data_IF_258871228938
#
_entry.id   IF_258871228938
#
_cell.length_a   1.000
_cell.length_b   1.000
_cell.length_c   1.000
_cell.angle_alpha   90.00
_cell.angle_beta   90.00
_cell.angle_gamma   90.00
#
_symmetry.space_group_name_H-M   'P 1'
#
loop_
_entity.id
_entity.type
_entity.pdbx_description
1 polymer ?
#
# COMPACT_ATOMS: atom_id res chain seq x y z
N UNK A 1 5.01 8.87 25.45
CA UNK A 1 5.24 7.81 24.52
C UNK A 1 6.78 8.03 24.40
N UNK A 2 7.46 7.25 23.66
CA UNK A 2 8.81 7.39 22.54
C UNK A 2 8.40 7.27 21.51
N UNK A 3 8.95 7.65 20.20
CA UNK A 3 9.11 7.25 18.63
C UNK A 3 9.61 6.02 18.35
N UNK A 4 9.10 5.39 17.44
CA UNK A 4 9.55 3.89 16.94
C UNK A 4 10.42 5.19 15.71
N UNK A 5 11.42 3.99 15.64
CA UNK A 5 12.28 3.87 14.39
C UNK A 5 12.70 2.94 14.11
N UNK A 6 13.47 2.81 13.04
CA UNK A 6 14.13 1.47 12.41
C UNK A 6 15.58 1.19 13.05
N UNK A 7 15.38 -0.18 14.01
CA UNK A 7 16.85 -0.14 14.56
C UNK A 7 17.82 -0.68 13.70
N UNK A 8 18.89 -0.45 14.32
CA UNK A 8 20.06 -0.28 13.97
C UNK A 8 20.32 -1.84 12.96
N UNK A 9 19.66 -2.58 12.74
CA UNK A 9 20.05 -3.79 12.43
C UNK A 9 19.31 -3.74 11.00
N UNK A 10 18.58 -2.67 10.51
CA UNK A 10 17.67 -2.22 9.63
C UNK A 10 16.48 -3.21 9.49
N UNK A 11 16.39 -3.86 10.34
CA UNK A 11 14.99 -5.35 9.90
C UNK A 11 14.19 -4.51 10.94
N UNK A 12 14.53 -4.64 12.47
CA UNK A 12 13.15 -4.54 13.16
C UNK A 12 13.27 -2.96 13.03
N UNK A 13 11.59 -2.69 14.37
CA UNK A 13 11.52 -1.22 15.05
C UNK A 13 11.85 -1.37 16.41
N UNK A 14 12.11 -0.29 16.95
CA UNK A 14 12.70 0.14 18.18
C UNK A 14 12.52 1.13 18.34
N UNK A 15 11.98 1.59 20.04
CA UNK A 15 11.87 2.57 20.85
C UNK A 15 12.90 3.79 20.73
N UNK A 16 13.12 4.77 19.98
CA UNK A 16 14.34 5.50 19.99
C UNK A 16 14.87 5.90 21.55
N UNK A 17 16.17 5.67 21.36
CA UNK A 17 17.18 5.81 22.54
C UNK A 17 16.84 4.72 22.95
N UNK A 18 16.36 3.51 22.99
CA UNK A 18 16.26 2.57 24.35
C UNK A 18 16.52 1.51 24.41
N UNK A 19 16.55 0.94 22.56
CA UNK A 19 17.01 -0.30 22.21
C UNK A 19 15.57 -1.39 22.38
N UNK A 20 14.37 -0.78 22.93
CA UNK A 20 13.45 -1.54 23.03
C UNK A 20 12.77 -1.71 21.98
N UNK A 21 12.84 -3.31 21.56
CA UNK A 21 11.86 -4.15 20.01
C UNK A 21 10.28 -3.29 20.27
N UNK A 22 9.99 -3.34 19.07
CA UNK A 22 8.35 -3.12 18.96
C UNK A 22 7.96 -3.32 17.58
N UNK A 23 6.89 -4.59 17.42
CA UNK A 23 6.01 -4.96 16.15
C UNK A 23 5.08 -3.81 16.07
N UNK A 24 5.02 -3.13 14.70
CA UNK A 24 3.42 -2.63 15.13
C UNK A 24 2.65 -3.59 14.47
N UNK A 25 1.69 -3.49 15.84
CA UNK A 25 0.54 -4.55 15.46
C UNK A 25 -1.05 -3.62 15.86
N UNK A 26 -1.89 -3.67 14.45
CA UNK A 26 -3.18 -2.75 14.74
C UNK A 26 -3.93 -3.05 13.82
N UNK A 27 -4.07 -1.98 13.34
CA UNK A 27 -5.66 -1.69 12.29
C UNK A 27 -5.48 -0.38 11.60
N UNK A 28 -6.77 -0.37 11.12
CA UNK A 28 -7.17 0.75 10.44
C UNK A 28 -8.35 1.45 10.57
N UNK A 29 -8.94 2.40 11.28
CA UNK A 29 -10.52 2.78 12.03
C UNK A 29 -10.81 4.03 10.68
N UNK A 30 -11.68 3.37 10.43
CA UNK A 30 -13.20 3.91 9.30
C UNK A 30 -14.33 4.42 10.20
N UNK A 31 -15.02 5.21 9.88
CA UNK A 31 -16.29 5.90 10.45
C UNK A 31 -17.53 5.05 9.70
N UNK A 32 -18.40 3.76 9.95
CA UNK A 32 -19.50 2.87 9.88
C UNK A 32 -20.65 4.09 9.00
N UNK A 33 -20.86 4.87 9.81
CA UNK A 33 -21.45 6.23 9.56
C UNK A 33 -21.79 6.71 8.13
N UNK A 34 -20.02 6.86 7.11
CA UNK A 34 -20.15 7.20 5.79
C UNK A 34 -19.51 5.96 5.45
N UNK A 35 -19.96 4.93 4.56
CA UNK A 35 -19.73 3.98 3.87
C UNK A 35 -19.29 4.19 2.29
N UNK A 36 -18.23 3.83 2.21
CA UNK A 36 -17.06 4.80 0.73
C UNK A 36 -16.27 5.42 1.40
N UNK A 37 -15.53 4.85 2.28
CA UNK A 37 -14.30 5.53 2.98
C UNK A 37 -13.97 6.80 3.67
N UNK A 38 -15.44 7.82 4.44
CA UNK A 38 -15.64 8.62 4.52
C UNK A 38 -14.58 8.89 6.16
N UNK A 39 -13.69 9.53 6.15
CA UNK A 39 -12.75 10.15 7.14
C UNK A 39 -13.46 9.94 8.77
N UNK A 40 -13.00 9.16 9.64
CA UNK A 40 -13.52 9.81 11.05
C UNK A 40 -13.80 11.10 11.50
N UNK A 41 -12.64 11.78 11.02
CA UNK A 41 -12.95 13.17 11.57
C UNK A 41 -14.20 13.92 11.15
N UNK A 42 -14.79 13.72 9.73
CA UNK A 42 -16.12 14.57 9.03
C UNK A 42 -17.30 14.35 10.40
N UNK A 43 -16.85 13.64 11.29
CA UNK A 43 -18.20 13.14 12.72
C UNK A 43 -17.53 12.79 13.54
N UNK A 44 -16.44 13.63 13.93
CA UNK A 44 -15.53 13.03 14.95
C UNK A 44 -16.14 13.12 16.35
N UNK A 45 -16.43 12.04 16.77
CA UNK A 45 -16.90 11.60 18.24
C UNK A 45 -15.46 11.24 19.12
N UNK A 46 -15.42 11.92 20.09
CA UNK A 46 -14.44 11.94 20.89
C UNK A 46 -14.35 10.34 21.76
N UNK A 47 -15.67 10.44 22.45
CA UNK A 47 -15.60 9.24 23.39
C UNK A 47 -16.06 7.98 22.57
N UNK A 48 -16.45 7.57 21.30
CA UNK A 48 -16.26 6.54 20.38
C UNK A 48 -15.05 6.17 20.18
N UNK A 49 -13.87 7.59 20.03
CA UNK A 49 -12.52 7.16 19.76
C UNK A 49 -12.17 6.62 20.74
N UNK A 50 -12.32 7.02 22.23
CA UNK A 50 -11.37 6.88 23.26
C UNK A 50 -11.78 4.98 23.69
N UNK A 51 -13.28 4.92 23.34
CA UNK A 51 -13.72 3.53 23.83
C UNK A 51 -13.10 2.13 22.72
N UNK A 52 -12.56 3.06 21.47
CA UNK A 52 -12.02 1.88 20.60
C UNK A 52 -10.99 1.79 21.02
N UNK A 53 -9.77 3.23 20.98
CA UNK A 53 -8.57 3.08 21.22
C UNK A 53 -8.27 2.48 22.34
N UNK A 54 -9.31 2.21 23.22
CA UNK A 54 -9.31 1.29 24.63
C UNK A 54 -8.92 -0.18 24.33
N UNK A 55 -10.17 -0.59 23.73
CA UNK A 55 -10.56 -1.93 22.96
C UNK A 55 -8.95 -2.46 21.90
N UNK A 56 -8.55 -1.64 21.32
CA UNK A 56 -7.18 -2.12 20.90
C UNK A 56 -6.64 -1.95 22.16
N UNK A 57 -6.09 -0.98 22.69
CA UNK A 57 -4.99 -1.47 23.97
C UNK A 57 -5.28 -2.98 24.60
N UNK A 58 -6.30 -2.69 24.89
CA UNK A 58 -6.80 -4.33 25.78
C UNK A 58 -6.43 -5.65 25.09
N UNK A 59 -6.06 -5.48 23.79
CA UNK A 59 -5.99 -6.62 22.95
C UNK A 59 -4.69 -6.66 22.65
N UNK A 60 -3.73 -5.59 23.26
CA UNK A 60 -2.17 -5.77 23.33
C UNK A 60 -1.80 -5.07 21.65
N UNK A 61 -3.12 -4.47 20.70
CA UNK A 61 -2.60 -3.64 19.74
C UNK A 61 -2.02 -2.50 19.91
N UNK A 62 -0.92 -1.75 19.17
CA UNK A 62 0.01 -0.72 19.64
C UNK A 62 0.05 -0.21 18.61
N UNK A 63 -0.51 0.11 17.12
CA UNK A 63 -0.21 0.80 16.38
C UNK A 63 -1.49 0.89 15.51
N UNK A 64 -2.07 2.39 15.17
CA UNK A 64 -3.14 2.37 14.05
C UNK A 64 -2.60 3.52 12.48
N UNK A 65 -2.91 2.99 11.95
CA UNK A 65 -2.93 3.41 10.51
C UNK A 65 -4.62 4.13 9.81
N UNK A 66 -4.07 5.42 10.28
CA UNK A 66 -5.67 6.71 9.95
C UNK A 66 -5.63 7.51 9.00
N UNK A 67 -6.92 7.57 8.28
CA UNK A 67 -7.07 8.63 7.23
C UNK A 67 -6.79 10.28 7.92
N UNK A 68 -6.20 11.14 7.40
CA UNK A 68 -5.83 12.34 7.81
C UNK A 68 -7.78 13.29 8.06
N UNK A 69 -8.37 12.72 6.77
CA UNK A 69 -9.32 13.85 6.53
C UNK A 69 -8.44 15.32 6.48
N UNK A 70 -7.87 14.83 5.02
CA UNK A 70 -7.42 16.35 4.85
C UNK A 70 -8.52 17.26 4.57
N UNK A 71 -9.38 17.61 3.34
CA UNK A 71 -10.45 18.50 3.82
C UNK A 71 -10.63 19.07 5.20
N UNK A 72 -10.80 18.07 5.95
CA UNK A 72 -10.92 18.49 7.37
C UNK A 72 -10.32 19.85 7.93
N UNK A 73 -8.75 19.24 7.79
CA UNK A 73 -8.17 20.08 8.55
C UNK A 73 -7.06 21.15 7.97
N UNK A 74 -7.16 21.03 6.60
CA UNK A 74 -6.36 22.20 5.71
C UNK A 74 -7.09 22.23 4.24
N UNK A 75 -6.88 23.64 4.04
CA UNK A 75 -7.31 24.32 2.93
C UNK A 75 -6.04 25.08 2.39
N UNK A 76 -6.21 25.33 0.72
CA UNK A 76 -5.15 25.88 -0.27
C UNK A 76 -4.93 27.13 0.50
N UNK A 77 -6.16 28.15 0.32
CA UNK A 77 -6.31 29.66 0.83
C UNK A 77 -6.21 29.87 2.02
N UNK A 78 -6.17 29.04 3.13
CA UNK A 78 -6.13 29.61 4.14
C UNK A 78 -5.18 28.81 5.62
N UNK A 79 -4.57 27.27 4.47
CA UNK A 79 -3.64 26.73 5.07
C UNK A 79 -4.39 25.91 6.44
N UNK A 80 -4.09 25.18 7.53
CA UNK A 80 -4.63 24.71 8.97
C UNK A 80 -5.64 25.22 8.81
N UNK A 81 -6.89 24.29 9.64
CA UNK A 81 -8.26 24.87 9.89
C UNK A 81 -8.14 24.03 11.29
N UNK A 82 -7.95 25.43 11.98
CA UNK A 82 -8.89 25.32 13.67
C UNK A 82 -9.28 23.93 14.20
N UNK A 83 -10.43 23.83 13.46
CA UNK A 83 -11.74 22.83 14.25
C UNK A 83 -11.10 21.66 13.94
N UNK A 84 -10.16 21.46 12.35
CA UNK A 84 -9.68 19.88 12.33
C UNK A 84 -9.08 19.89 12.68
N UNK A 85 -8.16 20.66 13.56
CA UNK A 85 -7.13 20.14 13.97
C UNK A 85 -7.32 19.90 15.41
N UNK A 86 -8.29 20.48 16.23
CA UNK A 86 -8.45 20.52 17.36
C UNK A 86 -9.13 18.82 17.41
N UNK A 87 -9.47 18.31 16.32
CA UNK A 87 -10.20 17.13 16.72
C UNK A 87 -9.10 16.37 16.51
N UNK A 88 -8.04 16.58 15.65
CA UNK A 88 -6.38 16.07 15.72
C UNK A 88 -5.85 15.84 16.93
N UNK A 89 -5.96 16.79 17.55
CA UNK A 89 -5.02 17.48 19.24
C UNK A 89 -5.80 16.12 19.83
N UNK A 90 -7.15 16.18 19.81
CA UNK A 90 -8.06 15.26 20.92
C UNK A 90 -7.72 13.84 20.52
N UNK A 91 -7.48 13.11 19.20
CA UNK A 91 -7.28 11.97 18.62
C UNK A 91 -5.99 11.38 18.98
N UNK A 92 -4.84 12.51 19.13
CA UNK A 92 -3.72 11.97 18.97
C UNK A 92 -3.68 11.96 20.89
N UNK A 93 -4.01 13.03 21.85
CA UNK A 93 -4.07 13.07 22.93
C UNK A 93 -4.73 10.96 23.45
N UNK A 94 -5.97 11.26 23.08
CA UNK A 94 -6.35 9.20 23.10
C UNK A 94 -5.66 8.60 22.56
N UNK A 95 -5.15 8.54 21.57
CA UNK A 95 -4.00 7.37 21.14
C UNK A 95 -2.98 7.29 22.33
N UNK A 96 -1.92 8.43 22.55
CA UNK A 96 -1.09 8.47 23.60
C UNK A 96 -1.46 7.88 24.93
N UNK A 97 -3.23 8.49 25.39
CA UNK A 97 -3.48 7.62 26.55
C UNK A 97 -3.68 6.32 26.51
N UNK A 98 -3.89 5.79 25.41
CA UNK A 98 -4.01 4.41 25.47
C UNK A 98 -3.02 3.74 24.80
N UNK A 99 -1.67 3.76 24.70
CA UNK A 99 -0.58 3.74 24.35
C UNK A 99 -0.57 3.30 22.94
N UNK A 100 -0.94 3.87 22.05
CA UNK A 100 -1.19 3.86 20.24
C UNK A 100 -0.41 4.69 19.53
N UNK A 101 0.23 4.17 18.80
CA UNK A 101 1.11 4.69 17.74
C UNK A 101 0.17 5.47 16.59
N UNK A 102 0.48 6.10 15.83
CA UNK A 102 -0.39 6.54 14.61
C UNK A 102 0.78 6.71 13.40
N UNK A 103 0.02 6.48 12.39
CA UNK A 103 0.45 6.43 11.21
C UNK A 103 -0.61 7.22 10.50
N UNK A 104 -0.82 8.62 10.53
CA UNK A 104 -1.59 9.36 9.56
C UNK A 104 -1.13 9.40 8.14
N UNK A 105 -2.29 8.89 7.48
CA UNK A 105 -2.37 8.84 5.75
C UNK A 105 -3.20 10.22 4.95
N UNK A 106 -2.01 10.93 4.40
CA UNK A 106 -2.29 11.97 3.64
C UNK A 106 -4.01 11.65 2.73
N UNK A 107 -4.19 11.18 2.85
CA UNK A 107 -5.49 10.01 2.04
C UNK A 107 -5.95 9.03 1.19
N UNK A 108 -7.05 8.95 1.06
CA UNK A 108 -7.34 7.59 0.62
C UNK A 108 -7.84 8.06 -1.07
N UNK A 109 -7.89 7.29 -2.09
CA UNK A 109 -8.61 7.41 -3.38
C UNK A 109 -9.57 8.39 -3.61
N UNK A 110 -9.75 9.65 -4.37
CA UNK A 110 -10.78 10.75 -4.18
C UNK A 110 -11.09 11.48 -2.77
N UNK A 111 -9.74 11.80 -1.99
CA UNK A 111 -10.30 12.39 -0.67
C UNK A 111 -9.90 13.93 -0.36
N UNK A 112 -9.32 14.29 -0.92
CA UNK A 112 -9.04 15.86 -1.20
C UNK A 112 -9.71 16.67 -2.50
N UNK A 113 -9.42 17.98 -1.89
CA UNK A 113 -10.17 18.67 -2.77
C UNK A 113 -9.55 19.06 -4.37
N UNK A 114 -8.26 19.02 -3.97
CA UNK A 114 -7.73 19.21 -5.09
C UNK A 114 -6.90 17.90 -5.79
N UNK A 115 -7.00 16.72 -5.60
CA UNK A 115 -6.76 15.36 -5.92
C UNK A 115 -7.48 15.17 -6.77
N UNK A 116 -6.74 14.64 -8.11
CA UNK A 116 -7.45 13.86 -8.66
C UNK A 116 -6.62 13.15 -9.47
N UNK A 117 -6.82 11.93 -8.90
CA UNK A 117 -6.14 10.01 -9.84
C UNK A 117 -5.17 10.35 -11.62
N UNK A 118 -6.29 10.94 -11.77
CA UNK A 118 -6.52 11.36 -13.62
C UNK A 118 -5.22 12.94 -13.61
N UNK A 119 -5.08 13.28 -12.96
CA UNK A 119 -4.28 14.88 -13.38
C UNK A 119 -2.70 14.46 -12.59
N UNK A 120 -2.49 13.14 -11.70
CA UNK A 120 -0.84 13.06 -11.04
C UNK A 120 0.05 12.65 -12.21
N UNK A 121 -1.03 12.35 -13.20
CA UNK A 121 0.49 12.62 -14.36
C UNK A 121 0.61 14.14 -14.80
N UNK A 122 0.11 15.36 -14.57
CA UNK A 122 -0.09 16.24 -15.40
C UNK A 122 0.24 17.73 -14.45
N UNK A 123 0.26 17.62 -13.17
CA UNK A 123 0.01 18.91 -12.45
C UNK A 123 1.22 18.69 -11.49
N UNK A 124 2.06 20.23 -11.56
CA UNK A 124 2.86 20.63 -10.54
C UNK A 124 2.46 20.93 -9.44
N UNK A 125 0.96 21.41 -9.94
CA UNK A 125 -0.23 22.50 -8.89
C UNK A 125 -0.50 21.57 -8.11
N UNK A 126 -1.31 20.33 -8.81
CA UNK A 126 -1.57 19.20 -7.52
C UNK A 126 -0.50 18.53 -6.54
N UNK A 127 0.72 18.26 -6.92
CA UNK A 127 2.01 18.13 -6.42
C UNK A 127 2.48 19.20 -5.65
N UNK A 128 2.30 20.39 -5.43
CA UNK A 128 2.80 21.78 -5.00
C UNK A 128 1.82 21.55 -3.83
N UNK A 129 0.22 21.57 -3.68
CA UNK A 129 -1.02 21.50 -2.99
C UNK A 129 -0.65 20.02 -1.89
N UNK A 130 -0.19 19.51 -2.45
CA UNK A 130 0.05 18.05 -1.56
C UNK A 130 1.55 18.34 -0.36
N UNK A 131 2.28 19.16 -1.52
CA UNK A 131 3.52 19.44 -0.60
C UNK A 131 3.38 20.70 0.38
N UNK A 132 2.68 21.56 -0.18
CA UNK A 132 1.69 22.60 1.15
C UNK A 132 1.14 22.08 2.41
N UNK A 133 0.32 21.18 1.80
CA UNK A 133 -0.18 20.41 3.04
C UNK A 133 0.50 19.80 4.32
N UNK A 134 1.77 18.71 3.13
CA UNK A 134 2.59 18.25 4.49
C UNK A 134 3.31 19.26 5.07
N UNK A 135 3.52 20.38 4.52
CA UNK A 135 4.44 21.68 5.30
C UNK A 135 3.53 21.30 6.17
N UNK A 136 2.77 21.93 6.43
CA UNK A 136 2.05 22.64 7.36
C UNK A 136 1.29 21.46 8.46
N UNK A 137 1.00 20.46 7.78
CA UNK A 137 0.59 19.47 9.01
C UNK A 137 1.68 18.75 9.37
N UNK A 138 2.34 18.06 9.24
CA UNK A 138 3.76 17.12 9.63
C UNK A 138 4.57 18.44 10.35
N UNK A 139 4.65 19.50 10.05
CA UNK A 139 5.33 20.33 10.33
C UNK A 139 4.84 21.12 11.89
N UNK A 140 3.21 21.13 12.12
CA UNK A 140 2.51 20.77 12.98
C UNK A 140 2.61 20.16 14.32
N UNK A 141 2.80 18.93 13.68
CA UNK A 141 2.78 17.82 14.86
C UNK A 141 4.59 17.42 14.59
N UNK A 142 5.11 18.09 14.24
CA UNK A 142 6.85 17.65 14.51
C UNK A 142 7.31 17.37 15.77
N UNK A 143 7.91 15.98 15.97
CA UNK A 143 8.37 15.66 16.99
C UNK A 143 7.18 15.09 18.03
N UNK A 144 6.23 14.84 17.33
CA UNK A 144 5.42 14.33 18.23
C UNK A 144 5.26 12.80 18.43
N UNK A 145 5.49 12.31 19.80
CA UNK A 145 5.81 10.90 20.24
C UNK A 145 5.13 10.05 19.47
N UNK A 146 3.74 10.00 19.79
CA UNK A 146 2.59 9.30 18.82
C UNK A 146 3.09 8.86 17.66
N UNK A 147 3.21 10.09 17.00
CA UNK A 147 3.75 9.55 15.60
C UNK A 147 4.49 9.11 15.40
N UNK A 148 4.36 7.97 14.71
CA UNK A 148 5.59 7.35 14.48
C UNK A 148 5.68 6.87 12.66
N UNK A 149 5.08 6.99 11.84
CA UNK A 149 5.22 7.26 10.28
C UNK A 149 4.33 8.09 9.95
N UNK A 150 4.72 8.96 8.79
CA UNK A 150 3.61 9.77 7.60
C UNK A 150 3.33 8.64 6.56
N UNK A 151 2.20 8.36 6.48
CA UNK A 151 1.86 7.34 4.65
C UNK A 151 1.24 8.35 4.08
N UNK A 152 2.01 8.65 2.66
CA UNK A 152 2.09 9.68 1.95
C UNK A 152 0.53 9.86 1.09
N UNK A 153 0.08 8.61 0.83
CA UNK A 153 -1.44 8.04 0.44
C UNK A 153 -1.51 6.63 0.44
N UNK A 154 -2.66 6.34 0.07
CA UNK A 154 -3.22 5.12 0.03
C UNK A 154 -3.40 4.46 -1.37
N UNK A 155 -2.64 3.37 -1.36
CA UNK A 155 -2.94 2.54 -2.94
C UNK A 155 -2.91 3.08 -4.50
N UNK A 156 -1.53 4.37 -4.23
CA UNK A 156 -1.30 5.33 -5.71
C UNK A 156 -1.04 4.21 -6.94
N UNK A 157 -1.60 4.07 -8.03
CA UNK A 157 -1.30 3.44 -8.88
C UNK A 157 -2.00 4.78 -10.02
N UNK A 158 -1.16 4.55 -11.40
CA UNK A 158 -1.47 5.00 -12.65
C UNK A 158 -2.30 4.10 -13.48
N UNK A 159 -3.31 4.67 -13.47
CA UNK A 159 -4.03 3.64 -13.99
C UNK A 159 -4.34 3.59 -15.62
N UNK A 160 -3.93 2.34 -15.98
CA UNK A 160 -3.16 2.29 -17.61
C UNK A 160 -4.43 0.68 -18.27
N UNK A 161 -5.26 0.73 -17.00
CA UNK A 161 -6.52 -0.45 -17.81
C UNK A 161 -7.73 0.22 -17.35
N UNK A 162 -8.91 0.14 -18.26
CA UNK A 162 -9.57 -0.13 -18.02
C UNK A 162 -10.78 -1.12 -16.84
N UNK A 163 -10.03 -0.83 -15.88
CA UNK A 163 -10.63 -1.42 -14.42
C UNK A 163 -11.99 -1.31 -14.24
N UNK A 164 -13.02 -2.21 -14.32
CA UNK A 164 -14.09 -2.42 -13.30
C UNK A 164 -14.62 -1.49 -13.20
N UNK A 165 -14.33 -0.29 -12.80
CA UNK A 165 -14.88 0.87 -12.65
C UNK A 165 -15.76 1.72 -13.91
N UNK A 166 -16.52 1.01 -14.48
CA UNK A 166 -17.11 1.75 -15.67
C UNK A 166 -16.41 2.16 -16.74
N UNK A 167 -15.61 1.20 -17.68
CA UNK A 167 -15.08 1.13 -18.57
C UNK A 167 -15.69 2.12 -20.01
N UNK A 168 -14.89 3.39 -19.90
CA UNK A 168 -15.97 3.88 -21.07
C UNK A 168 -14.21 4.01 -21.60
N UNK A 169 -14.10 4.05 -23.07
CA UNK A 169 -13.00 4.23 -23.94
C UNK A 169 -12.48 5.75 -23.87
N UNK A 170 -12.97 6.46 -23.53
CA UNK A 170 -13.10 7.97 -23.46
C UNK A 170 -12.45 8.31 -22.02
N UNK A 171 -11.91 7.26 -20.90
CA UNK A 171 -11.49 7.54 -19.44
C UNK A 171 -10.10 7.41 -20.34
N UNK A 172 -9.87 5.80 -20.92
CA UNK A 172 -8.18 5.97 -21.13
C UNK A 172 -7.97 6.82 -22.26
N UNK A 173 -8.43 7.28 -23.13
CA UNK A 173 -8.04 8.45 -24.19
C UNK A 173 -7.94 9.11 -23.91
N UNK A 174 -8.56 9.79 -22.17
CA UNK A 174 -8.57 10.98 -21.46
C UNK A 174 -6.96 11.07 -20.75
N UNK A 175 -6.95 10.09 -20.04
CA UNK A 175 -5.59 9.50 -19.25
C UNK A 175 -4.04 9.61 -20.60
N UNK A 176 -4.61 9.08 -21.37
CA UNK A 176 -3.40 9.02 -22.73
C UNK A 176 -3.21 10.62 -23.64
N UNK A 177 -4.19 11.30 -23.46
CA UNK A 177 -4.09 12.67 -23.62
C UNK A 177 -3.36 13.78 -22.67
N UNK A 178 -3.40 13.34 -21.81
CA UNK A 178 -2.75 13.88 -20.45
C UNK A 178 -1.49 14.16 -20.51
N UNK A 179 -1.11 12.47 -20.35
CA UNK A 179 0.35 12.00 -20.57
C UNK A 179 1.47 12.04 -21.53
N UNK A 180 0.53 12.65 -22.17
CA UNK A 180 1.32 12.69 -23.89
C UNK A 180 2.79 13.11 -23.82
N UNK A 181 2.38 14.86 -23.27
CA UNK A 181 3.41 15.59 -23.48
C UNK A 181 4.81 15.26 -22.58
N UNK A 182 4.28 14.95 -21.51
CA UNK A 182 5.68 14.27 -20.35
C UNK A 182 5.92 13.33 -20.74
N UNK A 183 5.17 12.42 -21.74
CA UNK A 183 5.61 11.14 -21.99
C UNK A 183 6.93 11.71 -23.32
N UNK A 184 6.14 12.32 -24.29
CA UNK A 184 7.56 12.97 -25.23
C UNK A 184 8.51 13.28 -25.03
N UNK A 185 8.65 14.24 -23.98
CA UNK A 185 9.89 14.43 -23.38
C UNK A 185 10.52 13.93 -22.39
N UNK A 186 10.14 12.55 -21.93
CA UNK A 186 10.45 11.76 -21.34
C UNK A 186 11.50 10.98 -22.39
N UNK A 187 10.95 10.76 -23.40
CA UNK A 187 11.72 9.64 -24.65
C UNK A 187 12.51 10.58 -25.39
N UNK A 188 12.34 11.48 -25.87
CA UNK A 188 13.41 12.61 -25.90
C UNK A 188 14.50 12.76 -25.20
N UNK A 189 14.40 12.48 -23.95
CA UNK A 189 15.80 12.56 -22.73
C UNK A 189 16.38 11.04 -22.56
N UNK A 190 15.61 10.11 -22.90
CA UNK A 190 15.88 9.39 -22.58
C UNK A 190 16.71 8.29 -23.74
N UNK A 191 16.80 8.85 -25.04
CA UNK A 191 16.71 8.31 -26.64
C UNK A 191 17.70 9.48 -27.08
N UNK A 192 17.87 10.67 -27.17
CA UNK A 192 18.76 11.47 -27.72
C UNK A 192 18.03 12.10 -29.43
N UNK A 193 17.87 11.10 -29.68
CA UNK A 193 17.09 11.27 -31.13
C UNK A 193 15.56 10.23 -31.55
N UNK A 194 14.80 10.66 -32.10
CA UNK A 194 13.59 9.99 -32.81
C UNK A 194 14.93 8.97 -33.77
N UNK A 195 15.27 8.32 -34.45
CA UNK A 195 16.03 7.66 -35.20
C UNK A 195 16.69 6.50 -33.87
N UNK A 196 17.00 6.51 -32.71
CA UNK A 196 17.64 6.04 -31.63
C UNK A 196 15.97 5.02 -31.42
N UNK A 197 15.50 6.07 -30.47
CA UNK A 197 13.97 5.39 -30.30
C UNK A 197 13.23 4.36 -31.19
N UNK A 198 13.46 4.88 -33.07
CA UNK A 198 12.29 4.34 -33.65
C UNK A 198 13.28 2.51 -34.10
N UNK A 199 15.07 2.70 -33.64
CA UNK A 199 15.49 1.40 -33.83
C UNK A 199 15.13 0.68 -32.47
N UNK A 200 14.81 1.20 -31.64
CA UNK A 200 14.68 0.24 -30.36
C UNK A 200 12.98 -0.22 -30.38
N UNK A 201 12.09 0.84 -30.23
CA UNK A 201 10.81 0.44 -30.83
C UNK A 201 10.51 -0.51 -31.95
N UNK A 202 11.12 -0.52 -32.88
CA UNK A 202 10.93 -1.00 -34.25
C UNK A 202 9.73 -0.30 -35.12
N UNK A 203 10.06 1.04 -34.77
CA UNK A 203 9.07 2.19 -35.25
C UNK A 203 9.49 2.80 -36.58
N UNK A 204 8.67 3.41 -37.23
CA UNK A 204 8.79 4.79 -37.89
C UNK A 204 8.31 6.11 -37.77
N UNK A 205 8.34 6.66 -36.25
CA UNK A 205 7.77 7.94 -36.34
C UNK A 205 8.53 8.84 -36.88
N UNK A 206 8.13 9.87 -36.97
CA UNK A 206 8.88 11.56 -37.37
C UNK A 206 9.27 12.48 -36.32
N UNK A 207 8.44 12.40 -34.67
CA UNK A 207 9.07 13.01 -33.86
C UNK A 207 8.56 12.08 -32.51
N UNK A 208 8.98 12.56 -31.29
CA UNK A 208 8.87 11.82 -30.10
C UNK A 208 7.10 12.01 -29.82
N UNK A 209 6.57 13.29 -30.42
CA UNK A 209 5.08 14.01 -29.94
C UNK A 209 3.88 12.47 -30.58
N UNK A 210 4.52 11.90 -31.87
CA UNK A 210 3.82 11.11 -32.89
C UNK A 210 3.72 9.55 -32.11
N UNK A 211 4.35 9.35 -30.65
CA UNK A 211 3.98 8.35 -29.62
C UNK A 211 2.84 8.31 -29.31
N UNK A 212 2.15 7.38 -29.14
CA UNK A 212 0.80 7.05 -28.12
C UNK A 212 1.40 7.69 -26.83
N UNK A 213 0.24 8.04 -26.53
CA UNK A 213 0.49 8.50 -25.32
C UNK A 213 0.33 7.53 -24.23
N UNK A 214 -0.28 6.26 -24.48
CA UNK A 214 -0.24 5.19 -23.36
C UNK A 214 0.15 3.65 -24.48
N UNK A 215 0.27 2.77 -23.86
CA UNK A 215 0.70 1.08 -24.54
C UNK A 215 -0.58 0.58 -23.96
N UNK A 216 -1.22 -0.06 -24.63
CA UNK A 216 -1.99 -1.36 -23.62
C UNK A 216 -1.34 -2.48 -23.61
N UNK A 217 -1.26 -3.19 -22.81
CA UNK A 217 -0.45 -4.11 -22.23
C UNK A 217 -0.46 -5.31 -22.68
N UNK A 218 -1.51 -5.72 -23.14
CA UNK A 218 -2.31 -6.67 -23.52
C UNK A 218 -2.19 -7.09 -25.08
N UNK A 219 -1.86 -5.96 -25.71
CA UNK A 219 -1.66 -6.28 -27.38
C UNK A 219 -0.50 -6.64 -27.42
N UNK A 220 0.32 -6.81 -27.01
CA UNK A 220 1.81 -7.19 -27.32
C UNK A 220 2.69 -7.68 -25.69
N UNK A 221 2.80 -9.07 -25.89
CA UNK A 221 3.49 -9.36 -24.79
C UNK A 221 5.13 -9.43 -24.74
N UNK A 222 5.77 -8.50 -25.46
CA UNK A 222 6.91 -7.94 -25.19
C UNK A 222 7.07 -6.52 -26.59
N UNK A 223 6.14 -6.16 -25.85
CA UNK A 223 6.70 -4.73 -26.37
C UNK A 223 7.79 -3.21 -26.02
N UNK A 224 8.74 -3.05 -26.17
CA UNK A 224 9.76 -2.38 -26.03
C UNK A 224 9.22 -0.46 -25.44
N UNK A 225 8.27 -0.41 -26.12
CA UNK A 225 7.47 0.82 -25.98
C UNK A 225 6.80 0.75 -24.42
N UNK A 226 6.16 -0.68 -24.91
CA UNK A 226 5.20 -0.81 -22.82
C UNK A 226 5.90 -0.93 -21.94
N UNK A 227 7.38 -1.51 -22.02
CA UNK A 227 8.81 -1.45 -20.52
C UNK A 227 8.80 0.06 -20.86
N UNK A 228 8.83 0.66 -21.64
CA UNK A 228 9.74 2.68 -21.52
C UNK A 228 8.14 2.91 -21.09
N UNK A 229 7.25 3.07 -21.47
CA UNK A 229 5.91 3.46 -20.65
C UNK A 229 5.59 3.28 -19.56
N UNK A 230 6.20 2.19 -18.72
CA UNK A 230 6.05 1.78 -17.29
C UNK A 230 7.31 2.52 -16.55
N UNK A 231 8.59 2.21 -17.17
CA UNK A 231 9.70 3.56 -16.41
C UNK A 231 9.30 4.57 -16.29
N UNK A 232 8.69 5.77 -17.46
CA UNK A 232 7.93 6.84 -17.48
C UNK A 232 7.06 7.21 -16.32
N UNK A 233 6.18 5.77 -16.34
CA UNK A 233 5.31 6.24 -14.97
C UNK A 233 5.96 6.14 -13.51
N UNK A 234 6.79 5.29 -13.39
CA UNK A 234 7.85 5.08 -12.27
C UNK A 234 8.50 6.41 -11.67
N UNK A 235 9.15 6.93 -13.20
CA UNK A 235 9.82 8.19 -12.58
C UNK A 235 9.00 9.29 -12.30
N UNK A 236 7.46 9.74 -12.90
CA UNK A 236 6.52 10.09 -12.58
C UNK A 236 6.05 10.25 -10.99
N UNK A 237 5.98 8.44 -10.89
CA UNK A 237 5.34 8.30 -9.16
C UNK A 237 6.66 9.10 -8.11
N UNK A 238 8.06 7.97 -8.61
CA UNK A 238 9.25 8.64 -8.34
C UNK A 238 9.01 10.17 -7.68
N UNK A 239 9.06 11.22 -8.61
CA UNK A 239 8.87 12.64 -8.64
C UNK A 239 8.07 13.22 -7.35
N UNK A 240 6.96 12.59 -7.30
CA UNK A 240 5.83 12.94 -6.67
C UNK A 240 5.83 12.54 -5.35
N UNK A 241 6.74 11.17 -5.02
CA UNK A 241 6.76 10.69 -3.57
C UNK A 241 7.92 11.66 -3.18
N UNK A 242 9.41 12.08 -4.21
CA UNK A 242 10.31 12.34 -3.51
C UNK A 242 9.76 13.72 -2.68
N UNK A 243 9.55 14.56 -3.68
CA UNK A 243 9.08 15.97 -3.29
C UNK A 243 8.44 16.13 -2.10
N UNK A 244 7.48 15.03 -1.65
CA UNK A 244 6.79 15.06 -0.43
C UNK A 244 7.70 14.60 0.56
N UNK A 245 8.48 13.34 0.44
CA UNK A 245 9.58 13.02 1.26
C UNK A 245 10.48 13.92 1.76
N UNK A 246 10.76 15.05 0.92
CA UNK A 246 12.16 16.28 1.04
C UNK A 246 11.00 17.18 2.27
N UNK A 247 9.91 17.18 1.97
CA UNK A 247 9.22 18.82 2.56
C UNK A 247 8.59 17.69 3.69
N UNK A 248 8.47 16.50 4.11
CA UNK A 248 8.16 16.09 5.35
C UNK A 248 9.76 16.41 6.06
N UNK A 249 10.38 15.12 5.78
CA UNK A 249 11.46 15.29 6.22
C UNK A 249 12.92 17.38 6.51
N UNK A 250 12.24 17.91 6.21
CA UNK A 250 12.54 19.59 6.37
C UNK A 250 11.88 19.74 7.54
N UNK A 251 10.40 19.44 7.80
CA UNK A 251 9.51 20.26 8.81
C UNK A 251 9.40 19.39 10.27
N UNK A 252 9.70 18.20 10.07
CA UNK A 252 9.06 16.94 10.67
C UNK A 252 10.08 16.10 10.96
N UNK A 253 11.64 16.21 11.27
CA UNK A 253 13.06 15.35 10.49
C UNK A 253 13.10 14.46 12.32
N UNK A 254 13.05 13.43 11.94
CA UNK A 254 13.01 12.13 12.81
C UNK A 254 11.72 11.30 12.80
N UNK A 255 10.67 11.64 12.02
CA UNK A 255 9.50 10.73 11.88
C UNK A 255 9.76 10.06 10.59
N UNK A 256 9.71 8.89 10.46
CA UNK A 256 9.17 8.16 9.23
C UNK A 256 8.44 8.30 8.44
N UNK A 257 8.79 7.83 6.75
CA UNK A 257 8.03 8.04 5.97
C UNK A 257 7.73 6.73 5.07
N UNK A 258 6.40 6.84 4.56
CA UNK A 258 6.07 5.57 3.88
C UNK A 258 5.18 5.91 2.59
N UNK A 259 5.12 5.26 1.82
CA UNK A 259 3.70 5.01 0.91
C UNK A 259 3.20 3.87 1.42
N UNK A 260 1.96 3.80 1.56
CA UNK A 260 0.68 2.90 1.22
C UNK A 260 0.75 2.26 -0.42
N UNK A 261 1.49 1.16 -0.16
CA UNK A 261 2.11 0.26 -1.92
C UNK A 261 0.47 -0.69 -1.92
N UNK A 262 0.16 -0.32 -3.24
CA UNK A 262 -0.81 -1.17 -3.94
C UNK A 262 -0.43 -2.54 -4.36
N UNK A 263 -1.32 -3.74 -3.33
CA UNK A 263 -0.85 -5.11 -4.00
C UNK A 263 -1.51 -5.77 -3.30
N UNK A 264 -3.05 -5.11 -3.62
CA UNK A 264 -4.11 -5.99 -2.92
C UNK A 264 -4.67 -6.77 -3.74
N UNK A 265 -4.52 -6.86 -5.61
CA UNK A 265 -4.84 -8.06 -5.75
C UNK A 265 -3.56 -8.75 -6.74
N UNK A 266 -2.37 -8.92 -5.89
CA UNK A 266 -1.62 -10.11 -5.88
C UNK A 266 -2.11 -11.52 -5.96
N UNK A 267 -1.56 -11.89 -7.12
CA UNK A 267 0.04 -12.13 -7.95
C UNK A 267 -0.65 -11.11 -9.74
N UNK A 268 -1.48 -10.12 -9.15
CA UNK A 268 -1.89 -9.33 -10.32
C UNK A 268 -0.23 -8.19 -10.48
N UNK A 269 0.56 -8.43 -11.50
CA UNK A 269 1.85 -7.74 -11.02
C UNK A 269 1.99 -6.51 -11.88
N UNK A 270 0.21 -6.09 -13.03
CA UNK A 270 0.65 -4.53 -12.98
C UNK A 270 0.09 -3.99 -11.80
N UNK A 271 -0.81 -4.14 -10.99
CA UNK A 271 -1.13 -3.73 -10.03
C UNK A 271 0.23 -3.48 -8.64
N UNK A 272 1.08 -3.94 -8.77
CA UNK A 272 2.11 -4.21 -8.02
C UNK A 272 3.32 -3.60 -8.69
N UNK A 273 3.96 -4.34 -9.89
CA UNK A 273 5.34 -3.99 -10.07
C UNK A 273 4.70 -2.43 -11.48
N UNK A 274 3.54 -2.71 -11.26
CA UNK A 274 3.37 -1.62 -13.10
C UNK A 274 2.87 -0.61 -12.94
N UNK A 275 2.40 0.17 -11.66
CA UNK A 275 1.15 0.75 -11.47
C UNK A 275 2.05 2.18 -11.51
N UNK A 276 3.46 2.58 -11.39
CA UNK A 276 3.91 3.86 -11.62
C UNK A 276 4.26 4.04 -9.86
N UNK A 277 4.19 3.11 -8.79
CA UNK A 277 4.43 3.65 -7.46
C UNK A 277 4.93 2.34 -7.08
N UNK A 278 6.38 1.45 -7.55
CA UNK A 278 6.79 0.16 -7.33
C UNK A 278 7.77 0.75 -6.08
N UNK A 279 7.52 -0.30 -4.97
CA UNK A 279 8.66 -0.22 -4.31
C UNK A 279 10.07 -0.32 -4.61
N UNK A 280 10.28 -0.82 -5.88
CA UNK A 280 11.99 -1.14 -6.41
C UNK A 280 11.81 0.47 -6.91
N UNK A 281 11.36 1.35 -7.48
CA UNK A 281 11.35 2.58 -7.74
C UNK A 281 11.77 3.78 -6.40
N UNK A 282 11.33 3.53 -5.79
CA UNK A 282 10.31 4.05 -4.35
C UNK A 282 11.69 3.76 -3.05
N UNK A 283 12.00 2.87 -2.82
CA UNK A 283 12.22 2.34 -1.32
C UNK A 283 13.49 2.90 -1.00
N UNK A 284 14.58 3.85 -1.37
CA UNK A 284 15.21 4.59 -1.21
C UNK A 284 14.86 6.06 -0.37
N UNK A 285 14.01 6.44 -0.81
CA UNK A 285 12.88 7.19 -0.62
C UNK A 285 12.26 7.38 1.31
N UNK A 286 11.89 6.03 1.13
CA UNK A 286 10.93 5.77 2.56
C UNK A 286 12.03 5.20 3.72
N UNK A 287 11.61 5.11 4.58
CA UNK A 287 12.31 4.29 6.00
C UNK A 287 11.89 2.78 6.06
N UNK A 288 10.72 2.14 5.85
CA UNK A 288 10.63 1.21 5.43
C UNK A 288 9.28 0.80 4.18
N UNK A 289 9.51 -0.51 3.87
CA UNK A 289 8.42 -0.83 2.84
C UNK A 289 6.60 -1.62 3.53
N UNK A 290 5.54 -1.19 2.79
CA UNK A 290 4.61 -1.49 2.44
C UNK A 290 3.91 -2.47 1.71
N UNK A 291 2.92 -3.15 1.94
CA UNK A 291 2.57 -3.90 0.82
C UNK A 291 0.92 -4.66 1.44
N UNK A 292 -0.31 -4.44 0.36
CA UNK A 292 -1.38 -4.84 0.76
C UNK A 292 -1.94 -6.31 0.15
N UNK A 293 -1.61 -7.40 1.17
CA UNK A 293 -2.12 -8.60 0.14
C UNK A 293 -3.53 -8.81 0.82
N UNK A 294 -4.27 -9.06 -0.02
CA UNK A 294 -6.06 -9.56 -0.28
C UNK A 294 -6.12 -10.61 -1.26
N UNK A 295 -6.68 -11.72 -0.67
CA UNK A 295 -7.01 -12.75 -0.94
C UNK A 295 -8.23 -13.17 -2.00
N UNK A 296 -7.47 -12.22 -3.50
CA UNK A 296 -8.34 -12.06 -4.59
C UNK A 296 -8.27 -13.56 -5.38
N UNK A 297 -9.06 -14.49 -5.43
CA UNK A 297 -9.35 -15.58 -6.49
C UNK A 297 -9.17 -15.25 -7.81
N UNK A 298 -9.84 -14.09 -8.08
CA UNK A 298 -9.39 -13.51 -9.94
C UNK A 298 -8.22 -13.23 -10.42
N UNK A 299 -7.10 -13.38 -9.00
CA UNK A 299 -5.98 -13.00 -9.44
C UNK A 299 -4.68 -14.03 -9.50
N UNK A 300 -5.25 -14.96 -8.53
CA UNK A 300 -4.74 -16.69 -8.49
C UNK A 300 -4.40 -17.02 -9.85
N UNK A 301 -2.73 -17.31 -10.62
CA UNK A 301 -2.45 -17.53 -11.92
C UNK A 301 -3.01 -18.99 -12.04
N UNK A 302 -3.22 -19.57 -12.85
CA UNK A 302 -3.94 -20.85 -13.68
C UNK A 302 -5.23 -21.16 -13.05
N UNK A 303 -6.02 -20.25 -12.97
CA UNK A 303 -7.36 -20.29 -12.00
C UNK A 303 -7.23 -21.79 -10.92
N UNK A 304 -6.42 -21.32 -10.22
CA UNK A 304 -6.22 -22.28 -9.07
C UNK A 304 -7.03 -22.34 -8.27
N UNK A 305 -8.53 -21.49 -8.01
CA UNK A 305 -9.65 -21.81 -7.23
C UNK A 305 -9.07 -20.08 -6.31
N UNK A 306 -10.35 -20.26 -5.09
CA UNK A 306 -10.44 -19.03 -4.43
C UNK A 306 -9.26 -19.59 -3.33
N UNK A 307 -8.65 -18.68 -2.73
CA UNK A 307 -7.20 -19.34 -1.92
C UNK A 307 -7.96 -19.44 -0.48
N UNK A 308 -9.27 -19.41 0.08
CA UNK A 308 -10.22 -19.33 1.06
C UNK A 308 -10.87 -20.61 1.13
N UNK A 309 -10.80 -21.23 0.09
CA UNK A 309 -11.51 -22.76 -0.01
C UNK A 309 -10.23 -23.87 0.99
N UNK A 310 -9.05 -22.94 1.45
CA UNK A 310 -7.90 -23.98 1.24
C UNK A 310 -7.22 -24.98 0.45
N UNK A 311 -6.12 -25.87 1.06
CA UNK A 311 -5.98 -26.72 -0.38
C UNK A 311 -4.36 -25.84 -0.88
N UNK A 312 -4.00 -26.66 -2.09
CA UNK A 312 -3.33 -26.01 -2.73
C UNK A 312 -3.41 -24.45 -2.95
N UNK A 313 -4.42 -24.32 -3.60
CA UNK A 313 -4.79 -22.55 -3.39
C UNK A 313 -4.37 -21.61 -2.64
N UNK A 314 -5.01 -22.24 -1.31
CA UNK A 314 -4.30 -21.07 0.00
C UNK A 314 -2.61 -21.05 -0.11
N UNK A 315 -1.82 -22.18 -0.44
CA UNK A 315 -0.41 -22.60 -0.12
C UNK A 315 0.38 -21.58 -1.24
N UNK A 316 -0.66 -21.61 -2.30
CA UNK A 316 -0.21 -21.35 -3.70
C UNK A 316 -0.30 -19.43 -3.31
N UNK A 317 -1.26 -19.14 -2.88
CA UNK A 317 -1.72 -17.79 -2.26
C UNK A 317 -0.29 -17.34 -1.26
N UNK A 318 -0.23 -18.19 -0.25
CA UNK A 318 0.80 -17.55 0.95
C UNK A 318 1.93 -17.42 0.70
N UNK A 319 2.49 -18.98 -0.78
CA UNK A 319 3.86 -18.08 -1.16
C UNK A 319 4.30 -17.23 -1.97
N UNK A 320 2.90 -16.20 -2.71
CA UNK A 320 2.89 -15.09 -3.36
C UNK A 320 2.73 -14.49 -2.21
N UNK A 321 2.43 -14.27 -0.94
CA UNK A 321 2.22 -13.11 -0.19
C UNK A 321 3.92 -13.03 0.48
N UNK A 322 4.64 -13.98 0.44
CA UNK A 322 6.20 -13.94 1.01
C UNK A 322 6.71 -13.81 -0.20
N UNK A 323 6.64 -14.36 -1.34
CA UNK A 323 7.71 -13.54 -2.78
C UNK A 323 7.45 -12.12 -2.74
N UNK A 324 6.19 -11.56 -2.79
CA UNK A 324 6.04 -10.33 -2.38
C UNK A 324 6.63 -9.22 -1.32
N UNK A 325 6.55 -9.69 -0.63
CA UNK A 325 7.25 -9.53 0.93
C UNK A 325 9.08 -9.72 0.38
N UNK A 326 9.52 -10.43 -0.20
CA UNK A 326 10.79 -10.83 0.00
C UNK A 326 11.52 -10.11 -1.73
N UNK A 327 10.37 -9.42 -2.61
CA UNK A 327 10.84 -8.79 -4.08
C UNK A 327 11.03 -7.40 -3.37
N UNK A 328 10.33 -7.05 -2.44
CA UNK A 328 9.94 -5.95 -2.13
C UNK A 328 10.75 -5.28 -0.89
N UNK A 329 11.27 -6.03 -0.03
CA UNK A 329 11.82 -5.58 1.14
C UNK A 329 13.17 -4.22 1.33
N UNK A 330 13.95 -4.62 0.17
CA UNK A 330 15.23 -3.61 -0.23
C UNK A 330 16.21 -3.64 0.70
N UNK A 331 16.09 -4.65 1.55
CA UNK A 331 16.60 -4.77 3.20
C UNK A 331 15.96 -3.69 4.36
N UNK A 332 15.16 -3.24 4.16
CA UNK A 332 14.00 -2.50 4.89
C UNK A 332 13.10 -3.44 5.57
N UNK A 333 12.43 -2.95 6.49
CA UNK A 333 11.72 -3.29 7.37
C UNK A 333 10.48 -3.48 6.51
N UNK A 334 9.11 -4.57 6.92
CA UNK A 334 7.88 -5.00 5.78
C UNK A 334 6.97 -4.50 6.51
N UNK A 335 6.12 -3.95 6.20
CA UNK A 335 4.88 -3.56 7.05
C UNK A 335 4.03 -3.94 6.34
N UNK A 336 2.95 -5.39 6.63
CA UNK A 336 1.71 -5.50 6.05
C UNK A 336 1.00 -4.70 6.34
N UNK A 337 0.20 -3.61 5.72
CA UNK A 337 -0.07 -2.04 6.21
C UNK A 337 -1.36 -2.57 6.17
N UNK A 338 -2.21 -2.98 5.20
CA UNK A 338 -3.57 -3.77 5.04
C UNK A 338 -3.74 -5.09 4.68
N UNK A 339 -4.35 -5.49 5.03
CA UNK A 339 -4.96 -7.01 4.93
C UNK A 339 -6.18 -7.41 5.58
N UNK A 340 -6.98 -8.23 4.84
CA UNK A 340 -8.50 -8.70 5.88
C UNK A 340 -8.98 -9.82 4.69
N UNK A 341 -10.04 -10.20 5.18
CA UNK A 341 -11.20 -10.56 4.56
C UNK A 341 -12.09 -10.38 3.69
N UNK A 342 -12.58 -10.49 2.82
CA UNK A 342 -13.84 -10.12 2.19
C UNK A 342 -15.22 -11.08 3.18
N UNK A 343 -15.81 -10.46 3.83
CA UNK A 343 -16.82 -11.01 4.61
C UNK A 343 -17.93 -11.57 3.83
N UNK A 344 -17.64 -11.21 2.01
CA UNK A 344 -19.08 -12.05 1.52
C UNK A 344 -19.66 -10.88 1.21
N UNK A 345 -20.86 -11.50 -0.09
CA UNK A 345 -21.90 -10.69 -0.28
C UNK A 345 -21.36 -9.73 -1.93
N UNK A 346 -21.93 -8.93 -1.83
CA UNK A 346 -21.66 -7.91 -2.62
C UNK A 346 -20.16 -6.99 -2.69
N UNK A 347 -19.41 -7.53 -3.70
CA UNK A 347 -18.68 -6.24 -3.39
C UNK A 347 -18.35 -4.99 -4.93
N UNK A 348 -18.17 -3.91 -4.38
CA UNK A 348 -18.18 -3.12 -5.96
C UNK A 348 -16.80 -3.38 -6.49
N UNK A 349 -16.13 -4.30 -6.27
CA UNK A 349 -14.67 -4.42 -7.05
C UNK A 349 -14.25 -5.83 -7.41
N UNK A 350 -15.47 -6.98 -6.67
CA UNK A 350 -15.01 -8.53 -7.24
C UNK A 350 -16.55 -8.88 -7.84
N UNK A 351 -17.53 -8.47 -7.28
CA UNK A 351 -18.70 -8.70 -7.81
C UNK A 351 -19.22 -9.54 -6.34
N UNK A 352 -19.98 -10.88 -6.65
CA UNK A 352 -21.00 -11.11 -5.41
C UNK A 352 -19.67 -12.28 -5.24
N UNK A 353 -19.66 -12.75 -3.81
CA UNK A 353 -18.63 -13.01 -3.14
C UNK A 353 -19.11 -13.96 -2.08
N UNK A 354 -18.81 -15.37 -1.51
CA UNK A 354 -19.19 -16.47 -0.76
C UNK A 354 -18.98 -15.47 0.41
N UNK A 355 -19.85 -16.20 1.31
CA UNK A 355 -20.11 -15.39 3.04
C UNK A 355 -19.01 -16.73 3.90
N UNK A 356 -18.53 -16.08 4.30
CA UNK A 356 -17.32 -16.79 5.70
C UNK A 356 -17.85 -16.85 6.52
N UNK A 357 -17.33 -17.30 7.69
CA UNK A 357 -17.69 -17.18 9.11
C UNK A 357 -16.44 -16.61 10.03
N UNK A 358 -16.28 -16.10 11.04
CA UNK A 358 -15.59 -15.42 11.55
C UNK A 358 -14.48 -16.63 11.73
N UNK A 359 -14.52 -17.54 11.85
CA UNK A 359 -13.85 -18.59 12.13
C UNK A 359 -13.06 -19.28 10.97
N UNK A 360 -13.67 -19.33 9.61
CA UNK A 360 -12.92 -19.06 8.63
C UNK A 360 -11.54 -18.01 8.31
N UNK A 361 -12.10 -16.40 8.36
CA UNK A 361 -11.28 -15.12 8.81
C UNK A 361 -10.27 -15.58 9.74
N UNK A 362 -10.26 -16.48 11.11
CA UNK A 362 -9.09 -16.19 12.19
C UNK A 362 -8.13 -17.61 11.75
N UNK A 363 -8.71 -18.37 10.81
CA UNK A 363 -7.83 -19.36 10.63
C UNK A 363 -6.80 -19.00 9.28
N UNK A 364 -7.65 -18.14 7.95
CA UNK A 364 -6.69 -17.48 7.16
C UNK A 364 -5.76 -16.35 7.68
N UNK A 365 -6.26 -15.65 8.72
CA UNK A 365 -5.34 -14.43 9.27
C UNK A 365 -4.00 -15.12 10.05
N UNK A 366 -4.64 -16.42 10.47
CA UNK A 366 -3.39 -16.72 11.29
C UNK A 366 -2.13 -17.82 9.88
N UNK A 367 -2.90 -18.29 9.16
CA UNK A 367 -2.06 -18.78 7.96
C UNK A 367 -1.00 -17.75 7.27
N UNK A 368 -1.65 -16.66 7.08
CA UNK A 368 -1.39 -15.83 6.34
C UNK A 368 -0.10 -14.97 7.43
N UNK A 369 -0.73 -14.39 8.27
CA UNK A 369 1.02 -13.88 9.82
C UNK A 369 1.87 -14.95 9.89
N UNK A 370 1.44 -16.40 10.21
CA UNK A 370 2.42 -17.14 10.78
C UNK A 370 3.47 -17.62 9.20
N UNK A 371 2.86 -17.62 8.04
CA UNK A 371 3.79 -17.70 6.61
C UNK A 371 4.70 -16.64 6.42
N UNK A 372 4.28 -14.97 7.24
CA UNK A 372 4.55 -14.05 6.38
C UNK A 372 5.64 -13.34 8.00
N UNK A 373 5.67 -13.69 9.06
CA UNK A 373 6.18 -13.79 10.15
C UNK A 373 7.80 -13.56 10.14
N UNK A 374 8.24 -14.67 9.48
CA UNK A 374 10.26 -14.35 9.26
C UNK A 374 10.42 -13.23 8.00
N UNK A 375 9.92 -12.91 7.46
CA UNK A 375 9.55 -11.83 6.49
C UNK A 375 8.90 -10.19 5.96
N UNK A 376 7.98 -10.19 7.40
CA UNK A 376 7.70 -9.26 8.16
C UNK A 376 7.47 -8.72 9.29
N UNK A 377 7.14 -7.44 9.90
CA UNK A 377 7.90 -6.80 10.46
C UNK A 377 6.72 -5.88 11.39
N UNK A 378 5.60 -5.86 10.93
CA UNK A 378 4.29 -5.28 11.46
C UNK A 378 3.00 -5.78 10.77
N UNK A 379 1.73 -5.62 10.93
CA UNK A 379 0.66 -6.14 10.59
C UNK A 379 -0.82 -5.46 11.17
N UNK A 380 -1.21 -5.22 10.16
CA UNK A 380 -2.51 -3.82 10.63
C UNK A 380 -3.45 -4.49 9.71
N UNK A 381 -4.24 -5.10 10.31
CA UNK A 381 -5.61 -4.95 9.73
C UNK A 381 -6.63 -4.38 9.02
N UNK A 382 -7.53 -4.56 8.15
CA UNK A 382 -8.30 -4.11 7.59
C UNK A 382 -9.89 -4.44 7.33
N UNK A 383 -10.70 -4.12 8.10
CA UNK A 383 -10.66 -2.97 8.81
C UNK A 383 -10.27 -3.26 10.37
N UNK A 384 -10.27 -2.30 11.31
CA UNK A 384 -9.90 -2.61 12.65
C UNK A 384 -11.47 -3.40 13.28
N UNK A 385 -12.44 -2.24 12.97
CA UNK A 385 -14.08 -2.73 13.03
C UNK A 385 -14.73 -2.68 12.41
N UNK A 386 -15.87 -3.94 12.26
CA UNK A 386 -16.72 -3.69 11.23
C UNK A 386 -17.66 -3.01 10.72
N UNK A 387 -17.88 -2.90 9.18
CA UNK A 387 -18.42 -1.51 8.68
C UNK A 387 -19.43 -2.22 8.07
N UNK A 388 -20.93 -2.77 8.76
CA UNK A 388 -21.88 -3.59 8.15
C UNK A 388 -22.67 -2.83 6.73
N UNK A 389 -22.54 -1.84 6.71
CA UNK A 389 -22.86 -0.89 5.54
C UNK A 389 -22.06 -0.71 3.97
N UNK A 390 -21.20 -0.70 4.64
CA UNK A 390 -19.83 -0.87 3.52
C UNK A 390 -20.07 -2.04 2.61
N UNK A 391 -20.20 -1.98 1.38
CA UNK A 391 -20.43 -2.92 0.15
C UNK A 391 -19.15 -3.17 -0.38
N UNK A 392 -17.99 -3.30 0.43
CA UNK A 392 -16.52 -3.56 0.09
C UNK A 392 -15.55 -4.52 1.66
N UNK A 393 -14.50 -4.86 1.36
CA UNK A 393 -13.73 -5.92 2.05
C UNK A 393 -14.47 -5.31 4.18
N UNK A 394 -14.46 -3.75 4.00
CA UNK A 394 -14.31 -3.49 5.33
C UNK A 394 -16.33 -3.88 6.27
N UNK A 395 -17.01 -4.39 5.53
CA UNK A 395 -18.15 -4.56 5.81
C UNK A 395 -18.53 -5.92 7.26
N UNK A 396 -17.57 -6.65 7.04
CA UNK A 396 -16.93 -7.90 8.18
C UNK A 396 -15.39 -8.44 8.30
N UNK A 397 -14.78 -7.64 8.00
CA UNK A 397 -13.12 -7.74 8.02
C UNK A 397 -12.61 -7.71 9.43
N UNK A 398 -13.28 -6.84 10.40
CA UNK A 398 -12.74 -6.39 11.48
C UNK A 398 -12.37 -7.40 12.64
N UNK A 399 -11.72 -6.74 13.24
CA UNK A 399 -11.29 -7.64 14.60
C UNK A 399 -12.06 -7.79 15.82
N UNK A 400 -12.98 -6.18 15.68
CA UNK A 400 -14.27 -6.38 16.70
C UNK A 400 -15.34 -6.05 15.59
N UNK A 401 -16.82 -6.36 16.12
CA UNK A 401 -17.63 -6.21 15.27
C UNK A 401 -17.95 -4.55 15.71
N UNK A 402 -19.05 -4.25 15.50
CA UNK A 402 -19.05 -2.52 15.30
C UNK A 402 -19.43 -1.95 16.77
N UNK A 403 -20.20 -3.12 17.00
CA UNK A 403 -20.51 -2.61 18.61
C UNK A 403 -19.41 -2.80 19.26
N UNK A 404 -18.00 -3.52 19.08
CA UNK A 404 -16.95 -3.69 19.56
C UNK A 404 -16.76 -5.13 21.01
N UNK A 405 -17.53 -5.93 20.14
CA UNK A 405 -17.66 -7.34 20.83
C UNK A 405 -16.25 -7.53 19.51
N UNK A 406 -15.64 -8.55 20.42
CA UNK A 406 -14.48 -9.03 20.12
C UNK A 406 -14.86 -10.34 19.31
N UNK A 407 -14.30 -10.48 18.35
CA UNK A 407 -14.52 -11.54 16.83
C UNK A 407 -13.72 -12.29 17.05
N UNK A 408 -13.32 -13.79 16.71
CA UNK A 408 -12.43 -15.13 16.58
C UNK A 408 -10.99 -14.41 16.28
N UNK A 409 -11.22 -13.09 15.37
CA UNK A 409 -10.36 -12.88 15.09
C UNK A 409 -9.36 -12.34 15.70
N UNK A 410 -9.63 -12.06 17.26
CA UNK A 410 -9.57 -11.26 18.20
C UNK A 410 -8.48 -12.00 18.86
N UNK A 411 -8.30 -13.34 18.91
CA UNK A 411 -7.61 -14.01 19.81
C UNK A 411 -6.18 -14.14 18.77
N UNK A 412 -6.38 -14.41 17.36
CA UNK A 412 -5.31 -13.97 16.70
C UNK A 412 -3.82 -13.12 17.31
N UNK A 413 -5.00 -11.62 17.05
CA UNK A 413 -4.16 -10.47 17.20
C UNK A 413 -4.08 -10.55 18.74
N UNK A 414 -4.18 -10.92 19.61
CA UNK A 414 -3.55 -11.26 21.22
C UNK A 414 -2.69 -12.26 21.26
N UNK A 415 -2.66 -13.39 20.57
CA UNK A 415 -1.84 -14.52 20.06
C UNK A 415 -0.02 -13.45 19.60
N UNK A 416 -0.74 -12.93 18.53
CA UNK A 416 0.63 -11.92 18.23
C UNK A 416 1.08 -11.20 18.84
N UNK A 417 0.30 -10.15 19.41
CA UNK A 417 0.74 -9.14 20.63
C UNK A 417 1.45 -10.10 21.98
N UNK A 418 1.44 -11.04 22.25
CA UNK A 418 2.27 -11.82 23.05
C UNK A 418 3.21 -12.68 22.55
N UNK A 419 3.15 -13.16 20.98
CA UNK A 419 4.53 -13.21 20.65
C UNK A 419 5.27 -12.26 19.85
N UNK A 420 5.30 -11.30 20.09
CA UNK A 420 5.83 -9.71 19.73
C UNK A 420 6.62 -8.64 20.92
N UNK A 421 5.49 -9.25 21.69
CA UNK A 421 5.87 -8.61 23.35
C UNK A 421 7.75 -8.66 23.57
N UNK A 422 8.55 -7.25 22.89
CA UNK A 422 9.57 -6.79 23.04
C UNK A 422 10.62 -7.73 22.61
N UNK A 423 10.04 -8.49 21.91
CA UNK A 423 10.94 -8.96 20.66
C UNK A 423 11.61 -8.69 19.74
N UNK A 424 12.75 -8.50 19.04
CA UNK A 424 13.11 -9.03 17.91
C UNK A 424 12.52 -9.69 16.62
N UNK A 425 12.17 -9.48 15.93
CA UNK A 425 11.94 -10.35 14.82
C UNK A 425 13.24 -11.27 13.77
N UNK A 426 13.50 -12.28 13.95
CA UNK A 426 14.71 -12.47 12.92
C UNK A 426 14.04 -12.97 11.90
N UNK A 427 14.60 -12.11 10.62
CA UNK A 427 14.43 -12.20 9.08
C UNK A 427 14.95 -13.75 8.63
N UNK A 428 14.07 -14.56 7.97
CA UNK A 428 14.44 -15.62 7.15
C UNK A 428 15.85 -15.25 6.31
N UNK A 429 16.96 -16.37 6.10
CA UNK A 429 18.20 -16.24 5.31
C UNK A 429 17.68 -16.64 3.90
N UNK A 430 18.10 -16.05 3.04
CA UNK A 430 17.61 -16.61 1.57
C UNK A 430 18.42 -18.02 1.51
N UNK A 431 17.72 -19.07 0.84
CA UNK A 431 18.09 -20.12 0.82
C UNK A 431 18.51 -19.95 -0.63
N UNK A 432 18.16 -19.69 -1.66
CA UNK A 432 17.54 -19.31 -3.32
C UNK A 432 17.70 -18.02 -3.98
N UNK A 433 18.26 -17.55 -4.73
CA UNK A 433 18.19 -16.13 -5.52
C UNK A 433 17.64 -16.63 -7.06
N UNK A 434 16.01 -16.43 -7.01
CA UNK A 434 15.82 -16.28 -8.35
C UNK A 434 16.13 -15.11 -9.53
N UNK A 435 15.91 -14.93 -10.37
CA UNK A 435 16.39 -14.07 -11.76
C UNK A 435 15.42 -14.11 -12.27
N UNK A 436 15.11 -13.01 -12.93
CA UNK A 436 13.86 -12.73 -13.75
C UNK A 436 14.45 -11.45 -14.70
N UNK A 437 14.26 -10.96 -15.53
CA UNK A 437 14.08 -9.69 -16.82
C UNK A 437 13.25 -8.37 -16.05
N UNK A 438 13.33 -8.11 -15.45
CA UNK A 438 12.30 -6.69 -15.44
C UNK A 438 10.94 -6.40 -16.48
N UNK A 439 11.85 -5.99 -17.61
CA UNK A 439 11.38 -6.41 -19.04
C UNK A 439 10.20 -7.02 -19.35
N UNK A 440 10.80 -8.38 -19.14
CA UNK A 440 9.68 -9.42 -19.09
C UNK A 440 8.43 -9.47 -17.85
N UNK A 441 8.66 -9.14 -16.78
CA UNK A 441 7.91 -8.68 -15.89
C UNK A 441 6.81 -7.88 -16.25
N UNK A 442 7.47 -7.06 -16.59
CA UNK A 442 6.74 -5.83 -16.74
C UNK A 442 5.23 -6.22 -17.98
N UNK A 443 6.03 -6.91 -19.81
CA UNK A 443 5.40 -6.77 -20.62
C UNK A 443 4.47 -8.21 -20.78
N UNK A 444 5.08 -9.61 -19.93
CA UNK A 444 4.77 -10.39 -20.49
C UNK A 444 4.25 -11.72 -19.39
N UNK A 445 2.93 -12.19 -19.47
CA UNK A 445 2.07 -12.76 -18.79
C UNK A 445 3.09 -14.21 -18.38
N UNK A 446 3.16 -14.83 -19.83
CA UNK A 446 4.03 -16.20 -19.28
C UNK A 446 5.52 -15.77 -18.40
N UNK A 447 6.27 -15.14 -18.59
CA UNK A 447 7.02 -14.43 -17.05
C UNK A 447 6.63 -14.56 -15.97
N UNK A 448 5.66 -13.71 -15.91
CA UNK A 448 4.84 -13.31 -14.42
C UNK A 448 4.31 -14.68 -14.03
N UNK A 449 3.63 -15.63 -14.91
CA UNK A 449 3.16 -17.00 -14.24
C UNK A 449 4.23 -17.77 -14.06
N UNK A 450 5.59 -17.60 -14.74
CA UNK A 450 6.57 -18.39 -14.17
C UNK A 450 6.97 -18.13 -12.91
N UNK A 451 7.52 -17.01 -12.97
CA UNK A 451 7.65 -16.19 -11.42
C UNK A 451 7.31 -16.58 -10.25
N UNK A 452 6.03 -16.62 -10.32
CA UNK A 452 4.76 -17.36 -9.28
C UNK A 452 5.02 -18.66 -9.24
N UNK A 453 5.06 -19.49 -10.28
CA UNK A 453 5.32 -20.96 -10.27
C UNK A 453 6.87 -21.55 -9.11
N UNK A 454 7.94 -20.50 -9.85
CA UNK A 454 9.02 -20.85 -9.54
C UNK A 454 9.01 -20.79 -7.51
N UNK A 455 8.42 -19.22 -7.28
CA UNK A 455 8.47 -19.15 -5.71
C UNK A 455 7.47 -19.60 -4.99
N UNK A 456 6.30 -20.77 -5.58
CA UNK A 456 6.00 -21.64 -5.30
C UNK A 456 6.62 -23.06 -4.75
N UNK A 457 7.25 -23.08 -6.33
CA UNK A 457 7.82 -24.02 -5.84
C UNK A 457 8.96 -24.56 -4.76
N UNK A 458 9.63 -23.16 -4.69
CA UNK A 458 10.78 -23.13 -3.43
C UNK A 458 10.65 -22.95 -2.06
N UNK A 459 8.93 -21.84 -2.43
CA UNK A 459 8.48 -22.31 -1.08
C UNK A 459 8.07 -23.77 -0.40
N UNK A 460 7.34 -23.95 -1.40
CA UNK A 460 7.27 -25.30 -0.72
C UNK A 460 8.24 -26.58 -0.64
N UNK A 461 9.10 -26.60 -1.31
CA UNK A 461 10.21 -27.18 -1.01
C UNK A 461 10.88 -27.33 0.37
N UNK A 462 10.22 -25.90 1.01
CA UNK A 462 11.11 -25.54 2.36
C UNK A 462 11.87 -24.57 2.00
N UNK A 463 12.44 -23.72 1.03
CA UNK A 463 13.61 -22.80 0.63
C UNK A 463 12.48 -21.38 0.98
N UNK A 464 13.37 -20.37 1.31
CA UNK A 464 13.34 -19.28 1.06
C UNK A 464 13.85 -18.45 -0.18
N UNK A 465 13.13 -17.67 -1.15
CA UNK A 465 13.58 -17.31 -2.31
C UNK A 465 14.24 -15.43 -1.57
N UNK A 466 15.13 -15.30 -2.56
CA UNK A 466 15.54 -14.21 -3.22
C UNK A 466 15.60 -13.42 -4.37
N UNK A 467 15.94 -12.04 -4.50
CA UNK A 467 15.35 -12.20 -5.99
C UNK A 467 16.68 -10.89 -6.82
N UNK A 468 17.09 -11.54 -8.18
CA UNK A 468 18.01 -10.65 -8.75
C UNK A 468 17.08 -10.06 -10.19
N UNK A 469 16.32 -8.89 -10.06
CA UNK A 469 16.14 -8.22 -11.17
C UNK A 469 16.67 -7.85 -11.87
N UNK A 470 17.02 -8.78 -13.10
CA UNK A 470 17.80 -8.16 -13.92
C UNK A 470 17.33 -7.25 -14.86
N UNK A 471 18.24 -5.86 -14.82
CA UNK A 471 17.90 -4.70 -15.83
C UNK A 471 18.55 -4.68 -16.94
N UNK A 472 18.24 -4.59 -18.34
CA UNK A 472 18.25 -4.55 -19.64
C UNK A 472 19.89 -4.18 -19.86
#
# INVERSE_FOLDING_TARGET
MKRICVAPDGWNFELEGTGESVTPLGGNILDERHPGQGTLFQRFDAADCDRRLGLMAELGLNCLRQAIGVNEVFDLACGLKPAGLKNWDTFIGLAEKHGIWLMPVGGYLGGNDWFDVERLADSGAQLDADCAFWEAFAGHYRGHPAIWAWDLRNELLYETRPHAVAPGAADERRIEARLKDGWAAWLEERYGSVEAMNRTHGSARRSFADVPGSVRFEEAPFDRRAVDFRRYLEARGREWCRRQCEVIRAVAPGHMVVQGNNGWLAPDMDLWLANGFPNRALHDLFDFVTFHPYPAWQAVPGGRGDPLDGGEPMRFWLSACIGMARLDHYGKPVVVQEFGWYGGGASRFLGELPWRSEREHAEYTRALTDALLPHANGFLNWPTFDMPTANDISNHGGIFASDGRRKELAAVYADLARRFDGRRQARAAATITLEFPIDGLYTSRACQDRMWEEIHAVISAGGTPDFHLIEP
#
